data_IF_431624403941
#
_entry.id   IF_431624403941
#
_cell.length_a   1.000
_cell.length_b   1.000
_cell.length_c   1.000
_cell.angle_alpha   90.00
_cell.angle_beta   90.00
_cell.angle_gamma   90.00
#
_symmetry.space_group_name_H-M   'P 1'
#
loop_
_entity.id
_entity.type
_entity.pdbx_description
1 polymer ?
#
# COMPACT_ATOMS: atom_id res chain seq x y z
N UNK A 1 17.55 -8.78 -28.20
CA UNK A 1 17.72 -7.48 -28.40
C UNK A 1 16.58 -6.25 -28.29
N UNK A 2 16.82 -5.30 -27.41
CA UNK A 2 15.31 -4.43 -27.44
C UNK A 2 15.77 -3.37 -27.83
N UNK A 3 15.11 -2.45 -28.89
CA UNK A 3 15.85 -1.61 -28.97
C UNK A 3 14.60 -0.26 -29.20
N UNK A 4 14.99 0.98 -28.40
CA UNK A 4 14.18 1.75 -28.23
C UNK A 4 14.54 3.26 -29.04
N UNK A 5 13.45 3.28 -29.69
CA UNK A 5 13.80 4.45 -30.45
C UNK A 5 12.96 6.14 -29.55
N UNK A 6 13.70 7.32 -30.08
CA UNK A 6 13.46 8.23 -29.30
C UNK A 6 12.27 9.14 -29.69
N UNK A 7 11.99 8.78 -30.79
CA UNK A 7 10.83 9.44 -31.76
C UNK A 7 10.13 8.66 -32.69
N UNK A 8 8.99 8.66 -33.21
CA UNK A 8 8.19 8.41 -34.18
C UNK A 8 8.66 7.72 -35.49
N UNK A 9 9.62 9.16 -35.60
CA UNK A 9 10.36 8.85 -36.91
C UNK A 9 11.37 7.96 -36.98
N UNK A 10 12.10 7.64 -36.41
CA UNK A 10 13.50 6.71 -35.63
C UNK A 10 12.90 5.75 -35.48
N UNK A 11 11.71 5.37 -34.86
CA UNK A 11 11.16 4.19 -34.82
C UNK A 11 10.52 3.60 -36.31
N UNK A 12 9.84 4.06 -37.05
CA UNK A 12 9.57 3.61 -38.55
C UNK A 12 10.20 3.46 -39.37
N UNK A 13 11.46 4.21 -39.14
CA UNK A 13 12.48 3.79 -39.74
C UNK A 13 13.49 2.39 -39.58
N UNK A 14 13.84 2.74 -38.37
CA UNK A 14 14.01 1.30 -37.49
C UNK A 14 13.15 -0.05 -37.82
N UNK A 15 11.62 -0.09 -37.72
CA UNK A 15 10.90 -0.79 -37.45
C UNK A 15 10.81 -1.46 -39.13
N UNK A 16 10.57 -0.36 -39.94
CA UNK A 16 10.52 -0.92 -41.44
C UNK A 16 12.24 -1.59 -41.94
N UNK A 17 13.35 -1.03 -41.48
CA UNK A 17 14.34 -1.59 -41.69
C UNK A 17 14.65 -2.73 -40.91
N UNK A 18 14.40 -3.12 -40.10
CA UNK A 18 13.97 -4.40 -39.01
C UNK A 18 13.66 -5.67 -39.69
N UNK A 19 12.19 -5.12 -40.36
CA UNK A 19 11.03 -5.87 -41.24
C UNK A 19 11.70 -6.89 -42.97
N UNK A 20 12.66 -5.56 -43.04
CA UNK A 20 13.02 -5.81 -44.63
C UNK A 20 14.18 -6.70 -44.15
N UNK A 21 15.17 -6.17 -43.40
CA UNK A 21 16.22 -7.48 -42.98
C UNK A 21 15.60 -8.83 -42.47
N UNK A 22 14.47 -8.82 -41.95
CA UNK A 22 14.07 -10.14 -41.60
C UNK A 22 13.48 -10.88 -42.95
N UNK A 23 13.23 -10.35 -43.61
CA UNK A 23 13.15 -10.90 -45.02
C UNK A 23 14.11 -11.29 -46.18
N UNK A 24 15.68 -10.52 -45.55
CA UNK A 24 16.16 -10.91 -46.22
C UNK A 24 16.86 -9.72 -47.13
N UNK A 25 15.67 -8.87 -47.19
CA UNK A 25 15.92 -7.39 -47.60
C UNK A 25 16.65 -6.58 -47.03
N UNK A 26 17.07 -5.74 -48.20
CA UNK A 26 18.09 -4.08 -47.19
C UNK A 26 17.44 -3.10 -47.32
N UNK A 27 17.85 -2.19 -47.39
CA UNK A 27 17.41 -0.59 -46.70
C UNK A 27 17.54 0.04 -48.34
N UNK A 28 18.57 -0.59 -49.11
CA UNK A 28 17.95 0.51 -50.38
C UNK A 28 16.57 -0.98 -51.59
N UNK A 29 16.51 -1.68 -50.69
CA UNK A 29 14.74 -2.31 -51.40
C UNK A 29 13.65 -1.29 -51.48
N UNK A 30 13.33 -0.52 -53.04
CA UNK A 30 12.45 0.24 -53.64
C UNK A 30 10.89 0.12 -52.14
N UNK A 31 10.63 -1.01 -51.55
CA UNK A 31 9.43 -0.90 -50.37
C UNK A 31 10.21 -0.12 -49.58
N UNK A 32 11.17 0.28 -48.74
CA UNK A 32 11.46 0.96 -47.83
C UNK A 32 10.60 1.90 -47.54
N UNK A 33 10.87 3.03 -48.10
CA UNK A 33 10.39 4.07 -48.12
C UNK A 33 8.54 4.03 -48.13
N UNK A 34 8.16 3.52 -48.54
CA UNK A 34 6.72 3.20 -48.36
C UNK A 34 6.10 2.34 -47.22
N UNK A 35 7.11 1.30 -46.84
CA UNK A 35 6.56 1.01 -45.55
C UNK A 35 7.34 1.61 -44.55
N UNK A 36 8.26 2.79 -44.46
CA UNK A 36 7.99 3.78 -43.20
C UNK A 36 6.84 4.90 -43.23
N UNK A 37 6.33 5.26 -44.83
CA UNK A 37 5.02 6.13 -44.81
C UNK A 37 3.99 5.32 -44.06
N UNK A 38 3.79 3.74 -44.65
CA UNK A 38 2.86 3.01 -43.93
C UNK A 38 2.41 2.68 -42.51
N UNK A 39 4.20 2.87 -41.85
CA UNK A 39 4.25 2.74 -40.27
C UNK A 39 3.64 4.22 -39.56
N UNK A 40 4.08 5.02 -39.97
CA UNK A 40 3.91 6.49 -39.66
C UNK A 40 2.13 6.73 -40.07
N UNK A 41 1.34 6.44 -40.87
CA UNK A 41 0.29 6.61 -41.09
C UNK A 41 -0.22 5.79 -40.34
N UNK A 42 -0.06 4.39 -40.09
CA UNK A 42 -0.61 3.91 -38.90
C UNK A 42 -0.36 4.73 -37.35
N UNK A 43 0.70 5.19 -37.01
CA UNK A 43 1.10 5.68 -35.75
C UNK A 43 0.13 7.06 -35.75
N UNK A 44 0.05 7.69 -36.99
CA UNK A 44 -1.00 8.89 -36.57
C UNK A 44 -2.13 8.62 -36.43
N UNK A 45 -3.12 6.99 -37.01
CA UNK A 45 -4.24 7.06 -36.01
C UNK A 45 -4.56 6.52 -34.65
N UNK A 46 -3.44 6.31 -34.07
CA UNK A 46 -3.32 5.77 -32.99
C UNK A 46 -3.32 6.87 -31.60
N UNK A 47 -3.60 7.80 -32.01
CA UNK A 47 -3.55 8.81 -31.06
C UNK A 47 -5.07 8.60 -30.02
N UNK A 48 -4.28 8.63 -28.70
CA UNK A 48 -5.94 8.55 -27.96
C UNK A 48 -6.89 9.05 -28.41
N UNK A 49 -7.84 9.10 -28.60
CA UNK A 49 -9.56 9.34 -28.23
C UNK A 49 -9.75 9.80 -27.14
N UNK A 50 -10.51 10.38 -26.54
CA UNK A 50 -11.28 10.74 -25.33
C UNK A 50 -11.91 9.16 -24.90
N UNK A 51 -11.81 8.79 -23.61
CA UNK A 51 -11.89 7.19 -23.66
C UNK A 51 -13.67 8.06 -23.29
N UNK A 52 -14.39 6.94 -23.94
CA UNK A 52 -15.77 6.66 -24.04
C UNK A 52 -16.80 7.51 -22.25
N UNK A 53 -17.27 8.26 -21.90
CA UNK A 53 -17.54 8.02 -20.63
C UNK A 53 -18.19 6.72 -20.23
N UNK A 54 -17.97 6.63 -18.53
CA UNK A 54 -18.56 5.30 -18.65
C UNK A 54 -19.74 5.17 -17.97
N UNK A 55 -21.11 5.05 -18.65
CA UNK A 55 -22.57 4.58 -18.34
C UNK A 55 -23.03 3.94 -17.25
N UNK A 56 -23.05 3.84 -16.01
CA UNK A 56 -23.39 3.59 -14.70
C UNK A 56 -24.89 2.95 -15.08
N UNK A 57 -25.15 1.67 -15.22
CA UNK A 57 -26.87 1.10 -15.24
C UNK A 57 -27.23 1.12 -13.63
N UNK A 58 -28.37 1.37 -13.20
CA UNK A 58 -28.77 1.36 -11.81
C UNK A 58 -29.38 0.23 -10.93
N UNK A 59 -29.49 -0.60 -12.39
CA UNK A 59 -29.99 -2.33 -12.25
C UNK A 59 -28.97 -3.09 -11.59
N UNK A 60 -27.58 -2.94 -12.49
CA UNK A 60 -26.36 -3.55 -12.42
C UNK A 60 -25.93 -3.79 -10.89
N UNK A 61 -26.11 -2.93 -10.12
CA UNK A 61 -25.19 -2.64 -8.53
C UNK A 61 -25.89 -3.66 -7.78
N UNK A 62 -24.74 -4.21 -7.46
CA UNK A 62 -25.46 -5.22 -6.19
C UNK A 62 -24.87 -4.95 -4.89
N UNK A 63 -25.35 -4.29 -4.38
CA UNK A 63 -24.88 -3.74 -2.69
C UNK A 63 -24.22 -4.56 -2.40
N UNK A 64 -24.88 -5.62 -1.70
CA UNK A 64 -24.35 -6.90 -1.10
C UNK A 64 -22.40 -6.76 -1.44
N UNK A 65 -21.91 -6.45 -2.98
CA UNK A 65 -20.49 -6.13 -2.80
C UNK A 65 -19.66 -5.58 -2.73
N UNK A 66 -20.48 -4.51 -2.53
CA UNK A 66 -19.61 -3.20 -2.34
C UNK A 66 -19.90 -2.12 -0.65
N UNK A 67 -20.58 -3.45 -0.27
CA UNK A 67 -20.98 -2.65 1.56
C UNK A 67 -20.88 -4.04 2.12
N UNK A 68 -20.57 -3.50 3.62
CA UNK A 68 -20.29 -4.54 4.72
C UNK A 68 -21.49 -4.64 4.88
N UNK A 69 -21.77 -5.87 5.26
CA UNK A 69 -23.34 -6.66 5.62
C UNK A 69 -23.93 -6.05 6.70
N UNK A 70 -23.64 -5.75 7.66
CA UNK A 70 -24.04 -4.19 8.28
C UNK A 70 -24.92 -3.13 7.40
N UNK A 71 -24.29 -2.82 6.57
CA UNK A 71 -24.50 -1.09 6.17
C UNK A 71 -25.41 -2.07 5.31
N UNK A 72 -25.42 -2.87 4.60
CA UNK A 72 -26.30 -3.39 3.29
C UNK A 72 -27.22 -3.32 4.14
N UNK A 73 -27.68 -4.49 5.72
CA UNK A 73 -29.31 -4.30 6.54
C UNK A 73 -29.63 -2.88 6.41
N UNK A 74 -28.84 -2.19 7.11
CA UNK A 74 -29.14 -0.70 7.59
C UNK A 74 -29.68 0.43 6.39
N UNK A 75 -29.15 0.19 4.98
CA UNK A 75 -29.63 0.78 4.54
C UNK A 75 -30.58 0.38 3.31
N UNK A 76 -31.03 -0.71 3.37
CA UNK A 76 -31.60 -1.83 2.28
C UNK A 76 -31.89 -1.15 1.28
N UNK A 77 -33.40 -0.17 0.38
CA UNK A 77 -33.83 -0.29 -0.19
C UNK A 77 -32.98 1.21 -1.07
N UNK A 78 -32.11 1.60 -0.12
CA UNK A 78 -31.41 3.06 -0.35
C UNK A 78 -30.19 2.97 -0.67
N UNK A 79 -29.66 1.77 -0.61
CA UNK A 79 -28.03 1.50 -0.90
C UNK A 79 -27.88 1.66 -2.26
N UNK A 80 -28.52 1.21 -3.26
CA UNK A 80 -28.15 1.99 -4.79
C UNK A 80 -28.01 3.52 -4.65
N UNK A 81 -29.05 4.23 -4.60
CA UNK A 81 -29.35 5.49 -4.64
C UNK A 81 -27.73 6.15 -3.60
N UNK A 82 -27.75 5.92 -2.39
CA UNK A 82 -26.54 5.99 -1.48
C UNK A 82 -25.32 6.39 -2.56
N UNK A 83 -25.40 4.64 -3.43
CA UNK A 83 -23.99 4.77 -4.09
C UNK A 83 -23.60 5.36 -5.17
N UNK A 84 -24.85 5.61 -6.23
CA UNK A 84 -24.63 6.51 -6.90
C UNK A 84 -25.08 7.92 -6.73
N UNK A 85 -25.14 9.09 -6.33
CA UNK A 85 -24.74 9.87 -4.89
C UNK A 85 -23.58 10.08 -4.81
N UNK A 86 -22.92 8.85 -3.78
CA UNK A 86 -21.34 9.15 -3.39
C UNK A 86 -20.78 8.84 -5.26
N UNK A 87 -21.04 8.49 -6.24
CA UNK A 87 -20.36 7.77 -7.65
C UNK A 87 -20.36 9.02 -7.92
N UNK A 88 -21.07 10.19 -8.05
CA UNK A 88 -21.03 11.11 -8.86
C UNK A 88 -19.64 12.42 -8.17
N UNK A 89 -19.81 11.91 -7.02
CA UNK A 89 -18.16 12.89 -6.98
C UNK A 89 -16.81 12.51 -7.49
N UNK A 90 -16.74 10.90 -8.08
CA UNK A 90 -15.56 10.69 -7.98
C UNK A 90 -15.78 9.69 -9.80
N UNK A 91 -16.68 9.87 -11.04
CA UNK A 91 -16.97 9.47 -11.74
C UNK A 91 -15.99 10.21 -13.17
N UNK A 92 -15.70 11.29 -12.79
CA UNK A 92 -14.14 11.74 -13.77
C UNK A 92 -12.96 11.20 -13.35
N UNK A 93 -12.98 10.41 -11.97
CA UNK A 93 -11.41 9.89 -11.64
C UNK A 93 -10.97 9.07 -12.71
N UNK A 94 -9.63 9.00 -13.06
CA UNK A 94 -8.73 7.86 -13.48
C UNK A 94 -8.87 6.79 -12.68
N UNK A 95 -8.48 5.56 -13.33
CA UNK A 95 -8.85 4.14 -12.83
C UNK A 95 -7.50 3.98 -11.71
N UNK A 96 -6.63 4.83 -11.75
CA UNK A 96 -5.63 5.06 -10.66
C UNK A 96 -6.04 5.94 -9.83
N UNK A 97 -6.77 7.25 -10.13
CA UNK A 97 -6.88 8.29 -8.66
C UNK A 97 -7.34 7.73 -8.18
N UNK A 98 -8.87 6.96 -8.84
CA UNK A 98 -10.10 6.63 -7.61
C UNK A 98 -9.62 5.39 -6.76
N UNK A 99 -8.57 4.50 -7.01
CA UNK A 99 -7.97 3.39 -6.35
C UNK A 99 -6.88 4.44 -5.26
N UNK A 100 -6.15 5.61 -5.74
CA UNK A 100 -5.51 6.41 -4.48
C UNK A 100 -6.19 6.91 -3.29
N UNK A 101 -7.61 7.05 -3.79
CA UNK A 101 -8.17 8.04 -2.99
C UNK A 101 -9.12 7.07 -2.12
N UNK A 102 -9.14 5.68 -2.82
CA UNK A 102 -10.12 4.95 -1.61
C UNK A 102 -9.03 4.42 -0.77
N UNK A 103 -7.31 4.07 -1.35
CA UNK A 103 -6.70 4.21 0.19
C UNK A 103 -6.36 5.49 1.06
N UNK A 104 -6.66 6.63 0.04
CA UNK A 104 -6.66 7.66 1.41
C UNK A 104 -7.45 7.57 2.28
N UNK A 105 -8.74 7.75 1.80
CA UNK A 105 -10.08 7.05 2.54
C UNK A 105 -9.83 6.32 3.58
N UNK A 106 -9.45 5.01 3.61
CA UNK A 106 -9.22 3.97 3.89
C UNK A 106 -8.31 4.76 5.00
N UNK A 107 -6.73 5.36 4.95
CA UNK A 107 -5.88 5.50 5.70
C UNK A 107 -6.33 6.69 7.18
N UNK A 108 -7.38 7.10 6.60
CA UNK A 108 -8.12 8.29 7.18
C UNK A 108 -8.88 7.70 8.52
N UNK A 109 -9.06 7.10 8.58
CA UNK A 109 -10.38 5.84 9.63
C UNK A 109 -9.41 6.35 10.45
N UNK A 110 -9.76 6.22 11.54
CA UNK A 110 -9.04 6.80 13.34
C UNK A 110 -8.57 5.44 13.83
N UNK A 111 -8.93 4.39 13.49
CA UNK A 111 -8.55 2.90 13.96
C UNK A 111 -7.32 2.55 12.64
N UNK A 112 -6.58 3.35 11.43
CA UNK A 112 -5.89 2.94 10.62
C UNK A 112 -4.81 2.39 11.06
N UNK A 113 -4.55 1.50 10.62
CA UNK A 113 -2.89 0.78 10.66
C UNK A 113 -2.43 0.23 12.40
N UNK A 114 -3.08 0.17 12.64
CA UNK A 114 -3.52 -0.53 14.16
C UNK A 114 -3.33 -2.27 14.05
N UNK A 115 -2.15 -2.66 14.62
CA UNK A 115 -2.35 -4.20 14.80
C UNK A 115 -2.37 -4.12 16.52
N UNK A 116 -3.22 -5.16 16.73
CA UNK A 116 -3.90 -5.97 18.30
C UNK A 116 -3.27 -6.91 18.86
N UNK A 117 -2.57 -7.16 19.95
CA UNK A 117 -2.28 -7.75 20.80
C UNK A 117 -2.88 -8.12 21.81
N UNK A 118 -3.35 -9.69 22.04
CA UNK A 118 -3.45 -9.73 24.09
C UNK A 118 -2.30 -10.03 24.60
N UNK A 119 -2.32 -8.83 25.35
CA UNK A 119 -1.04 -8.80 26.30
C UNK A 119 -0.92 -8.73 27.87
N UNK A 120 -0.41 -9.45 28.92
CA UNK A 120 -0.83 -8.93 30.45
C UNK A 120 0.53 -8.13 30.75
N UNK A 121 0.44 -6.85 31.44
CA UNK A 121 1.75 -6.31 31.96
C UNK A 121 2.18 -6.80 33.08
N UNK A 122 3.28 -6.54 33.45
CA UNK A 122 3.94 -7.20 34.58
C UNK A 122 3.46 -6.83 36.06
N UNK A 123 3.62 -7.44 36.69
CA UNK A 123 2.63 -7.29 37.86
C UNK A 123 1.18 -7.17 37.71
N UNK A 124 0.12 -7.30 36.82
CA UNK A 124 -0.86 -7.58 36.30
C UNK A 124 -1.68 -8.68 36.44
N UNK A 125 -2.70 -8.63 36.87
CA UNK A 125 -3.56 -10.01 36.38
C UNK A 125 -4.50 -10.08 35.57
N UNK A 126 -4.81 -9.05 35.06
CA UNK A 126 -5.81 -8.49 34.04
C UNK A 126 -4.99 -8.44 32.80
N UNK A 127 -5.60 -9.03 31.75
CA UNK A 127 -5.37 -9.22 30.02
C UNK A 127 -5.88 -7.56 29.70
N UNK A 128 -5.21 -7.14 28.77
CA UNK A 128 -5.43 -6.08 28.13
C UNK A 128 -5.04 -6.16 26.98
N UNK A 129 -5.30 -5.14 25.69
CA UNK A 129 -4.87 -4.80 24.06
C UNK A 129 -3.44 -3.60 23.95
N UNK A 130 -2.52 -4.69 23.76
CA UNK A 130 -1.85 -3.87 23.29
C UNK A 130 -2.03 -3.15 21.50
N UNK A 131 -2.02 -2.14 20.96
CA UNK A 131 -2.33 -1.42 19.95
C UNK A 131 -0.78 -0.97 19.22
N UNK A 132 -0.27 -1.62 17.94
CA UNK A 132 0.76 -1.13 17.54
C UNK A 132 1.10 -0.16 16.08
N UNK A 133 1.29 0.88 16.00
CA UNK A 133 1.02 1.03 15.39
C UNK A 133 2.45 2.22 14.45
N UNK A 134 2.29 2.66 13.14
CA UNK A 134 3.82 3.05 13.04
C UNK A 134 4.22 4.06 13.15
N UNK A 135 4.05 4.97 14.05
CA UNK A 135 4.58 5.98 15.17
C UNK A 135 3.77 5.60 16.64
N UNK A 136 3.46 4.99 17.23
CA UNK A 136 3.28 4.57 18.84
C UNK A 136 2.76 3.44 18.88
N UNK A 137 2.57 2.87 20.52
CA UNK A 137 2.36 1.88 20.43
C UNK A 137 1.10 2.25 21.71
N UNK A 138 0.05 1.69 22.22
CA UNK A 138 -1.17 1.95 23.00
C UNK A 138 -1.83 0.98 23.36
N UNK A 139 -2.28 1.31 25.11
CA UNK A 139 -2.77 0.35 25.74
C UNK A 139 -4.09 0.83 25.80
N UNK A 140 -4.97 -0.57 25.32
CA UNK A 140 -6.57 -0.32 25.24
C UNK A 140 -7.29 -1.35 25.60
N UNK A 141 -8.60 -1.23 25.99
CA UNK A 141 -9.31 -1.86 26.95
C UNK A 141 -10.03 -3.06 25.60
N UNK A 142 -9.51 -4.56 26.26
CA UNK A 142 -10.13 -5.44 25.47
C UNK A 142 -11.32 -5.88 25.14
N UNK A 143 -12.30 -5.19 25.66
CA UNK A 143 -13.72 -5.64 25.82
C UNK A 143 -14.50 -4.45 24.92
N UNK A 144 -13.69 -2.95 24.90
CA UNK A 144 -14.13 -1.63 24.46
C UNK A 144 -13.18 -1.46 23.25
N UNK A 145 -12.40 -1.64 23.49
CA UNK A 145 -11.28 -1.23 22.15
C UNK A 145 -11.07 0.46 22.74
N UNK A 146 -11.36 0.90 23.96
CA UNK A 146 -11.32 1.95 24.13
C UNK A 146 -9.57 2.26 24.19
N UNK A 147 -8.83 3.36 23.97
CA UNK A 147 -7.69 3.97 24.18
C UNK A 147 -7.82 4.11 25.49
N UNK A 148 -6.87 3.93 26.63
CA UNK A 148 -6.51 3.88 27.61
C UNK A 148 -5.29 4.80 28.23
N UNK A 149 -3.95 4.56 27.12
CA UNK A 149 -2.47 5.18 27.07
C UNK A 149 -1.75 4.70 26.00
N UNK A 150 -1.17 5.92 25.33
CA UNK A 150 -0.30 6.11 24.18
C UNK A 150 1.04 6.22 24.48
N UNK A 151 1.96 5.51 24.38
CA UNK A 151 3.65 6.39 24.20
C UNK A 151 3.87 6.10 22.57
N UNK A 152 4.63 7.25 22.15
CA UNK A 152 5.34 7.49 21.18
C UNK A 152 6.47 6.94 20.95
N UNK A 153 6.58 6.45 19.62
CA UNK A 153 8.14 5.99 19.20
C UNK A 153 9.06 6.94 19.32
N UNK A 154 8.57 8.46 19.47
CA UNK A 154 10.05 9.83 19.49
C UNK A 154 10.05 9.91 20.88
N UNK A 155 9.22 9.36 21.84
CA UNK A 155 9.95 9.78 22.93
C UNK A 155 10.68 8.11 24.17
N UNK A 156 10.77 6.87 22.96
CA UNK A 156 10.93 5.76 23.34
C UNK A 156 12.73 5.75 23.05
N UNK A 157 13.58 5.02 24.06
CA UNK A 157 15.07 5.09 23.94
C UNK A 157 15.75 3.87 23.76
N UNK A 158 15.02 2.91 24.13
CA UNK A 158 14.92 1.33 23.80
C UNK A 158 13.91 0.07 24.26
N UNK A 159 14.04 -0.79 23.58
CA UNK A 159 13.47 -2.05 23.44
C UNK A 159 14.01 -3.36 23.66
N UNK A 160 13.64 -4.09 24.66
CA UNK A 160 14.54 -5.52 24.69
C UNK A 160 13.25 -6.36 25.22
N UNK A 161 13.70 -7.49 24.48
CA UNK A 161 13.10 -8.73 25.18
C UNK A 161 13.68 -9.40 25.83
N UNK A 162 13.39 -9.96 27.40
CA UNK A 162 14.28 -11.47 27.97
C UNK A 162 12.75 -12.52 27.32
N UNK A 163 14.13 -13.48 26.70
CA UNK A 163 13.59 -14.67 26.13
C UNK A 163 13.77 -15.89 27.12
N UNK A 164 14.11 -15.62 28.11
CA UNK A 164 13.80 -16.45 29.35
C UNK A 164 12.48 -16.66 29.60
N UNK A 165 12.25 -15.63 30.50
CA UNK A 165 10.83 -15.00 30.41
C UNK A 165 9.55 -14.55 29.57
N UNK A 166 10.18 -14.67 28.62
CA UNK A 166 9.28 -13.93 27.46
C UNK A 166 8.59 -12.38 27.78
N UNK A 167 9.28 -12.04 28.34
CA UNK A 167 8.50 -10.24 28.48
C UNK A 167 9.25 -9.40 27.37
N UNK A 168 9.10 -8.18 27.39
CA UNK A 168 9.26 -7.33 26.38
C UNK A 168 9.25 -6.12 27.13
N UNK A 169 10.02 -5.20 27.24
CA UNK A 169 10.11 -4.20 28.12
C UNK A 169 10.42 -3.03 26.81
N UNK A 170 9.96 -2.32 27.00
CA UNK A 170 10.14 -0.48 26.29
C UNK A 170 10.18 0.19 26.86
N UNK A 171 11.46 0.97 26.85
CA UNK A 171 11.66 2.65 27.65
C UNK A 171 11.59 3.82 26.99
N UNK A 172 10.68 4.65 27.48
CA UNK A 172 10.45 5.98 27.10
C UNK A 172 10.97 6.80 27.94
N UNK A 173 10.69 8.24 27.58
CA UNK A 173 11.07 9.54 28.58
C UNK A 173 10.41 9.10 29.62
N UNK A 174 10.78 8.54 30.88
CA UNK A 174 10.23 9.18 31.84
C UNK A 174 9.29 7.73 32.92
N UNK A 175 9.31 7.00 31.77
CA UNK A 175 8.93 5.57 32.27
C UNK A 175 9.15 4.40 31.28
N UNK A 176 8.74 2.91 31.86
CA UNK A 176 8.85 1.72 31.08
C UNK A 176 8.50 0.98 31.64
N UNK A 177 8.14 0.14 29.95
CA UNK A 177 6.64 -0.57 30.11
C UNK A 177 7.09 -1.90 29.66
N UNK A 178 6.50 -2.41 30.95
CA UNK A 178 7.03 -4.21 30.77
C UNK A 178 5.60 -5.20 30.91
N UNK A 179 5.47 -5.78 29.41
CA UNK A 179 4.45 -6.73 29.36
C UNK A 179 4.70 -8.11 28.91
N UNK A 180 4.27 -9.34 28.70
CA UNK A 180 4.07 -10.57 27.55
C UNK A 180 2.42 -10.47 26.92
N UNK A 181 3.38 -11.18 25.72
CA UNK A 181 1.87 -11.67 24.71
C UNK A 181 1.80 -12.75 24.96
N UNK A 182 0.15 -12.73 24.86
CA UNK A 182 -0.66 -13.68 25.06
C UNK A 182 -0.95 -14.54 23.51
N UNK A 183 -1.39 -13.39 22.54
CA UNK A 183 -1.93 -13.70 21.33
C UNK A 183 -0.68 -13.92 20.30
N UNK A 184 0.75 -13.95 20.61
CA UNK A 184 1.49 -14.22 19.68
C UNK A 184 2.75 -14.02 20.41
N UNK A 185 4.06 -14.70 19.73
CA UNK A 185 5.31 -14.09 20.32
C UNK A 185 5.97 -12.69 20.71
N UNK A 186 6.29 -12.66 21.48
CA UNK A 186 7.10 -11.14 21.55
C UNK A 186 8.30 -11.17 20.36
N UNK A 187 8.70 -11.86 19.73
CA UNK A 187 9.67 -11.67 18.68
C UNK A 187 8.66 -11.01 17.83
N UNK A 188 7.44 -11.15 17.43
CA UNK A 188 6.30 -10.77 16.80
C UNK A 188 6.07 -9.35 16.95
N UNK A 189 5.96 -8.62 17.99
CA UNK A 189 6.04 -7.12 18.35
C UNK A 189 7.47 -6.55 18.48
N UNK A 190 8.42 -6.95 19.13
CA UNK A 190 9.58 -6.80 18.58
C UNK A 190 9.98 -6.84 17.14
N UNK A 191 9.32 -7.04 16.18
CA UNK A 191 9.49 -7.16 14.90
C UNK A 191 9.09 -6.11 14.36
N UNK A 192 7.94 -6.10 14.62
CA UNK A 192 6.92 -4.38 14.15
C UNK A 192 7.16 -3.44 14.75
N UNK A 193 7.60 -3.32 15.81
CA UNK A 193 8.56 -1.74 16.59
C UNK A 193 9.52 -1.62 15.74
N UNK A 194 10.51 -2.44 16.08
CA UNK A 194 11.75 -2.42 14.65
C UNK A 194 11.67 -2.44 13.14
N UNK A 195 10.93 -2.78 13.19
CA UNK A 195 10.19 -2.68 11.19
C UNK A 195 9.48 -1.18 11.49
N UNK A 196 8.50 -0.62 11.66
CA UNK A 196 8.09 0.41 11.50
C UNK A 196 9.13 1.61 12.15
N UNK A 197 10.12 1.16 13.02
CA UNK A 197 11.54 2.76 13.08
C UNK A 197 11.74 2.24 11.77
N UNK A 198 12.30 1.80 11.09
CA UNK A 198 13.39 1.39 9.85
C UNK A 198 12.40 1.98 9.14
N UNK A 199 11.29 1.81 8.56
CA UNK A 199 10.05 2.38 8.25
C UNK A 199 10.75 3.55 8.10
N UNK A 200 10.10 4.48 9.26
CA UNK A 200 10.74 5.79 9.58
C UNK A 200 12.15 6.38 9.21
N UNK A 201 12.92 5.53 9.10
CA UNK A 201 14.56 6.17 8.89
C UNK A 201 14.64 6.21 7.22
N UNK A 202 13.54 5.89 6.82
CA UNK A 202 14.11 5.93 5.03
C UNK A 202 13.38 7.37 4.41
N UNK A 203 14.53 7.81 3.62
CA UNK A 203 13.96 9.23 3.26
C UNK A 203 13.53 9.06 1.62
N UNK A 204 13.15 10.07 1.62
CA UNK A 204 11.91 10.22 0.40
C UNK A 204 13.13 10.43 -1.13
N UNK A 205 13.95 11.09 -0.88
CA UNK A 205 14.48 11.53 -2.06
C UNK A 205 16.37 11.20 -2.48
N UNK A 206 16.76 9.83 -1.95
CA UNK A 206 17.83 9.54 -2.36
C UNK A 206 18.05 7.42 -2.20
N UNK A 207 18.13 7.20 -3.28
CA UNK A 207 18.64 5.56 -3.97
C UNK A 207 17.58 4.91 -2.29
N UNK A 208 16.52 4.30 -2.97
CA UNK A 208 16.16 3.02 -2.43
C UNK A 208 16.58 2.07 -2.01
N UNK A 209 17.72 1.69 -2.29
CA UNK A 209 18.77 0.81 -1.54
C UNK A 209 18.97 0.30 -0.37
N UNK A 210 18.30 -1.05 -0.03
CA UNK A 210 17.58 -1.32 1.36
C UNK A 210 18.81 -1.53 2.37
N UNK A 211 19.27 -0.80 3.57
CA UNK A 211 19.90 -1.23 4.79
C UNK A 211 19.73 -2.18 5.45
N UNK A 212 19.88 -3.71 4.79
CA UNK A 212 19.42 -5.03 5.36
C UNK A 212 19.96 -5.16 6.56
N UNK A 213 21.26 -4.67 6.79
CA UNK A 213 22.26 -4.49 8.14
C UNK A 213 21.70 -4.21 9.22
N UNK A 214 21.09 -2.67 8.87
CA UNK A 214 19.84 -1.72 9.95
C UNK A 214 18.99 -2.59 10.27
N UNK A 215 18.08 -3.36 9.26
CA UNK A 215 16.35 -4.03 9.43
C UNK A 215 16.77 -5.25 9.93
N UNK A 216 18.04 -5.62 10.17
CA UNK A 216 18.06 -7.26 10.88
C UNK A 216 18.89 -6.69 12.23
N UNK A 217 19.30 -5.83 12.30
CA UNK A 217 19.92 -4.76 13.78
C UNK A 217 18.63 -4.09 14.65
N UNK A 218 17.53 -4.05 13.69
CA UNK A 218 16.01 -3.60 14.55
C UNK A 218 15.09 -4.72 15.17
N UNK A 219 15.11 -5.31 14.29
CA UNK A 219 13.75 -6.83 14.12
C UNK A 219 15.22 -7.85 14.64
N UNK A 220 16.25 -8.16 14.45
CA UNK A 220 16.90 -9.52 14.99
C UNK A 220 17.05 -9.59 16.49
N UNK A 221 18.18 -10.23 17.23
CA UNK A 221 19.09 -10.15 18.24
C UNK A 221 18.69 -11.50 19.13
N UNK A 222 18.13 -12.26 18.33
CA UNK A 222 17.68 -13.68 18.61
C UNK A 222 18.09 -14.91 18.07
N UNK A 223 19.10 -15.07 17.21
CA UNK A 223 19.72 -16.13 16.85
C UNK A 223 21.27 -16.62 17.69
#
# INVERSE_FOLDING_TARGET
MWIRCDNEDQYAKWMAACRLASKGRSLADSSYDSEVASIKSFLSMQKPAQAPAVTINPNNIEPNEYLSPRYAKKLKNKSVLRMLEAHANVKDLSLVDAKLNYIRAWQSLPDFGVTLFVIKFDGHKKEELLGVASNRIMKMDINTGDHLKTWRYNTMKAWNVNWEIKCMMVQFQGESVIFSSLSADCKVIHEFIGGYIFMSMRSKETNQTLNEELFHKLTGGWN
#
